data_IF_967086654167
#
_entry.id   IF_967086654167
#
_cell.length_a   1.000
_cell.length_b   1.000
_cell.length_c   1.000
_cell.angle_alpha   90.00
_cell.angle_beta   90.00
_cell.angle_gamma   90.00
#
_symmetry.space_group_name_H-M   'P 1'
#
loop_
_entity.id
_entity.type
_entity.pdbx_description
1 polymer ?
#
# COMPACT_ATOMS: atom_id res chain seq x y z
N UNK A 1 -12.06 -6.02 -37.17
CA UNK A 1 -11.34 -5.71 -36.16
C UNK A 1 -10.31 -6.40 -36.01
N UNK A 2 -9.72 -6.25 -36.63
CA UNK A 2 -7.64 -6.86 -36.75
C UNK A 2 -6.90 -6.48 -35.56
N UNK A 3 -7.30 -7.63 -34.50
CA UNK A 3 -6.24 -7.25 -33.38
C UNK A 3 -4.75 -7.33 -33.97
N UNK A 4 -4.05 -5.98 -33.96
CA UNK A 4 -2.99 -6.38 -34.30
C UNK A 4 -2.06 -6.78 -32.91
N UNK A 5 -1.63 -7.88 -33.35
CA UNK A 5 -1.03 -9.12 -31.72
C UNK A 5 0.41 -8.31 -31.94
N UNK A 6 0.55 -7.19 -31.28
CA UNK A 6 1.83 -5.99 -31.21
C UNK A 6 2.59 -6.69 -29.53
N UNK A 7 3.21 -7.07 -29.87
CA UNK A 7 4.61 -7.55 -28.99
C UNK A 7 4.99 -6.07 -27.94
N UNK A 8 4.75 -6.86 -26.65
CA UNK A 8 5.13 -5.66 -25.62
C UNK A 8 5.95 -6.46 -24.60
N UNK A 9 7.21 -5.33 -24.51
CA UNK A 9 8.37 -5.42 -23.58
C UNK A 9 7.52 -5.36 -21.89
N UNK A 10 8.09 -5.89 -20.64
CA UNK A 10 7.95 -5.19 -19.31
C UNK A 10 8.21 -5.50 -18.97
N UNK A 11 8.27 -5.34 -17.18
CA UNK A 11 9.32 -5.50 -16.15
C UNK A 11 8.03 -6.32 -15.17
N UNK A 12 8.77 -7.25 -14.41
CA UNK A 12 8.35 -8.09 -13.34
C UNK A 12 9.08 -7.25 -11.60
N UNK A 13 8.78 -6.40 -11.16
CA UNK A 13 9.10 -6.05 -9.97
C UNK A 13 7.84 -5.92 -9.08
N UNK A 14 8.03 -6.29 -8.06
CA UNK A 14 6.80 -6.00 -7.04
C UNK A 14 7.31 -4.68 -6.30
N UNK A 15 6.35 -3.75 -5.37
CA UNK A 15 6.21 -2.66 -5.14
C UNK A 15 6.80 -2.52 -4.29
N UNK A 16 6.69 -3.60 -3.06
CA UNK A 16 8.08 -3.74 -1.81
C UNK A 16 9.32 -3.93 -1.84
N UNK A 17 9.47 -4.19 -3.45
CA UNK A 17 11.46 -4.23 -4.02
C UNK A 17 11.46 -2.48 -4.29
N UNK A 18 10.74 -1.61 -4.54
CA UNK A 18 11.30 -0.10 -5.15
C UNK A 18 12.12 0.33 -3.43
N UNK A 19 12.98 1.52 -4.19
CA UNK A 19 13.60 1.87 -2.81
C UNK A 19 12.66 3.48 -2.48
N UNK A 20 12.99 3.33 -0.88
CA UNK A 20 12.48 4.67 0.15
C UNK A 20 13.07 4.67 0.93
N UNK A 21 12.58 5.45 1.88
CA UNK A 21 12.64 6.23 2.92
C UNK A 21 12.14 4.91 4.20
N UNK A 22 11.30 4.22 3.56
CA UNK A 22 10.65 2.94 4.83
C UNK A 22 10.77 1.31 4.25
N UNK A 23 10.85 0.96 5.40
CA UNK A 23 12.02 -0.68 5.32
C UNK A 23 11.54 -1.39 4.05
N UNK A 24 10.48 -0.54 3.51
CA UNK A 24 10.27 -1.85 2.30
C UNK A 24 9.64 -0.45 1.43
N UNK A 25 9.59 -0.40 -0.17
CA UNK A 25 8.90 0.10 -0.98
C UNK A 25 7.36 0.04 -0.81
N UNK A 26 7.08 1.59 -1.60
CA UNK A 26 5.66 2.17 -1.16
C UNK A 26 4.82 2.44 -2.61
N UNK A 27 3.54 3.15 -2.66
CA UNK A 27 3.38 3.61 -3.82
C UNK A 27 3.47 5.17 -3.75
N UNK A 28 4.15 5.37 -4.23
CA UNK A 28 5.55 6.93 -3.62
C UNK A 28 5.57 7.08 -4.70
N UNK A 29 5.81 8.52 -4.35
CA UNK A 29 7.88 8.68 -5.50
C UNK A 29 8.23 7.89 -6.17
N UNK A 30 8.82 7.15 -5.43
CA UNK A 30 9.69 5.99 -6.24
C UNK A 30 9.06 5.09 -7.27
N UNK A 31 7.27 5.09 -7.07
CA UNK A 31 6.67 3.69 -7.83
C UNK A 31 6.64 5.18 -9.15
N UNK A 32 6.38 6.13 -8.85
CA UNK A 32 5.99 7.10 -10.14
C UNK A 32 7.20 7.12 -10.72
N UNK A 33 8.38 7.57 -10.32
CA UNK A 33 9.90 7.50 -11.09
C UNK A 33 10.24 6.26 -11.81
N UNK A 34 9.18 5.24 -11.27
CA UNK A 34 9.87 3.55 -11.52
C UNK A 34 9.24 3.85 -12.72
N UNK A 35 7.70 4.11 -13.41
CA UNK A 35 6.67 4.39 -13.98
C UNK A 35 7.66 5.03 -15.17
N UNK A 36 7.97 6.56 -14.95
CA UNK A 36 8.37 7.29 -15.98
C UNK A 36 9.64 6.35 -16.11
N UNK A 37 10.61 5.74 -15.73
CA UNK A 37 11.72 4.95 -16.25
C UNK A 37 11.31 3.77 -17.33
N UNK A 38 10.40 2.78 -16.88
CA UNK A 38 9.99 2.10 -17.95
C UNK A 38 9.39 2.89 -19.42
N UNK A 39 8.36 4.19 -18.88
CA UNK A 39 7.74 4.67 -20.44
C UNK A 39 9.37 4.97 -20.95
N UNK A 40 9.99 5.79 -20.65
CA UNK A 40 11.43 6.20 -21.15
C UNK A 40 12.35 5.11 -22.02
N UNK A 41 12.10 3.47 -21.17
CA UNK A 41 12.85 2.22 -22.04
C UNK A 41 12.03 2.12 -23.09
N UNK A 42 10.83 2.30 -22.83
CA UNK A 42 10.19 1.75 -24.01
C UNK A 42 9.34 0.91 -23.50
N UNK A 43 9.04 0.20 -22.33
CA UNK A 43 8.67 -0.39 -21.51
C UNK A 43 6.59 -0.41 -21.76
N UNK A 44 5.97 -0.83 -21.55
CA UNK A 44 4.84 -1.16 -21.67
C UNK A 44 3.70 -1.97 -20.11
N UNK A 45 4.48 -2.52 -19.80
CA UNK A 45 3.73 -3.60 -19.12
C UNK A 45 5.00 -3.44 -17.66
N UNK A 46 4.17 -3.00 -16.68
CA UNK A 46 4.85 -3.02 -15.10
C UNK A 46 4.30 -4.36 -14.11
N UNK A 47 4.92 -5.20 -14.45
CA UNK A 47 3.98 -6.49 -13.22
C UNK A 47 4.23 -6.91 -11.68
N UNK A 48 3.76 -6.94 -11.24
CA UNK A 48 3.93 -6.60 -9.88
C UNK A 48 3.06 -8.29 -9.08
N UNK A 49 3.31 -8.54 -8.09
CA UNK A 49 2.46 -10.01 -7.28
C UNK A 49 1.58 -9.44 -7.14
N UNK A 50 0.49 -10.14 -6.11
CA UNK A 50 -0.37 -9.55 -5.63
C UNK A 50 -0.24 -8.00 -4.69
N UNK A 51 -1.43 -7.45 -4.80
CA UNK A 51 -1.11 -6.02 -3.89
C UNK A 51 -1.94 -5.64 -2.43
N UNK A 52 -2.64 -7.05 -2.56
CA UNK A 52 -3.52 -7.43 -0.85
C UNK A 52 -2.76 -7.52 0.14
N UNK A 53 -3.41 -7.36 1.51
CA UNK A 53 -2.92 -8.08 2.88
C UNK A 53 -1.70 -9.22 2.43
N UNK A 54 -0.60 -9.33 3.18
CA UNK A 54 0.14 -10.43 2.99
C UNK A 54 -0.63 -11.58 4.05
N UNK A 55 -0.35 -12.78 4.05
CA UNK A 55 -0.60 -13.59 5.29
C UNK A 55 0.79 -14.31 5.99
N UNK A 56 0.88 -15.23 5.89
CA UNK A 56 1.97 -15.86 7.36
C UNK A 56 3.07 -15.92 6.11
N UNK A 57 4.37 -15.00 6.84
CA UNK A 57 5.78 -15.22 5.84
C UNK A 57 5.82 -14.53 5.03
N UNK A 58 5.00 -13.41 5.23
CA UNK A 58 4.58 -11.88 4.15
C UNK A 58 4.17 -13.20 2.99
N UNK A 59 3.98 -13.65 2.44
CA UNK A 59 3.32 -14.30 0.65
C UNK A 59 2.17 -13.65 0.89
N UNK A 60 2.35 -12.86 -0.75
CA UNK A 60 1.48 -12.03 -1.14
C UNK A 60 0.06 -12.71 -1.68
N UNK A 61 0.42 -14.41 -1.57
CA UNK A 61 -0.40 -15.42 -2.69
C UNK A 61 -1.37 -15.95 -1.06
N UNK A 62 -1.31 -15.42 -0.18
CA UNK A 62 -2.06 -15.95 1.44
C UNK A 62 -2.66 -15.00 1.86
N UNK A 63 -3.23 -13.64 1.12
CA UNK A 63 -4.41 -13.02 1.78
C UNK A 63 -5.63 -13.38 2.24
N UNK A 64 -5.90 -12.83 3.10
CA UNK A 64 -7.34 -13.45 3.81
C UNK A 64 -8.68 -12.23 3.05
N UNK A 65 -7.84 -11.82 2.44
CA UNK A 65 -9.27 -10.88 1.52
C UNK A 65 -8.41 -10.49 -0.34
N UNK A 66 -8.86 -10.79 -0.98
CA UNK A 66 -8.57 -10.53 -2.36
C UNK A 66 -8.76 -9.12 -3.04
N UNK A 67 -9.99 -8.53 -2.47
CA UNK A 67 -10.67 -7.42 -2.87
C UNK A 67 -9.76 -6.11 -1.89
N UNK A 68 -8.96 -6.51 -0.46
CA UNK A 68 -8.14 -5.60 0.13
C UNK A 68 -6.85 -5.17 -0.63
N UNK A 69 -6.92 -3.80 -0.42
CA UNK A 69 -5.05 -3.67 -0.74
C UNK A 69 -4.61 -3.31 0.88
N UNK A 70 -3.07 -3.80 0.31
CA UNK A 70 -2.15 -3.35 1.48
C UNK A 70 -1.65 -2.77 2.06
N UNK A 71 -2.61 -2.28 3.49
CA UNK A 71 -2.09 -0.91 4.00
C UNK A 71 -0.55 -0.35 4.02
N UNK A 72 0.38 -1.39 4.13
CA UNK A 72 1.95 -1.33 3.78
C UNK A 72 2.48 -0.66 2.96
N UNK A 73 1.69 -0.25 2.12
CA UNK A 73 1.85 -0.29 0.23
C UNK A 73 1.83 1.33 0.23
N UNK A 74 0.57 1.71 1.27
CA UNK A 74 0.66 2.97 1.56
C UNK A 74 1.99 4.19 1.63
N UNK A 75 1.99 5.18 1.04
CA UNK A 75 2.93 6.12 1.54
C UNK A 75 2.92 7.08 2.16
N UNK A 76 3.83 7.20 3.40
CA UNK A 76 3.33 8.04 4.29
C UNK A 76 3.97 9.60 4.12
N UNK A 77 4.92 9.64 3.01
CA UNK A 77 5.09 11.06 2.91
C UNK A 77 4.59 11.51 1.85
N UNK A 78 3.26 10.89 0.98
CA UNK A 78 2.35 11.55 0.43
C UNK A 78 1.37 11.58 1.42
N UNK A 79 0.94 10.83 2.60
CA UNK A 79 0.07 11.18 2.77
C UNK A 79 0.13 12.67 4.40
N UNK A 80 1.36 13.04 4.40
CA UNK A 80 2.13 13.90 4.66
C UNK A 80 1.87 15.50 4.65
N UNK A 81 2.19 15.16 2.72
CA UNK A 81 1.52 16.09 1.82
C UNK A 81 0.44 16.08 1.60
N UNK A 82 -0.36 15.33 1.11
CA UNK A 82 -2.21 15.75 1.55
C UNK A 82 -2.57 16.40 2.69
N UNK A 83 -1.67 16.40 3.91
CA UNK A 83 -2.04 16.94 5.12
C UNK A 83 -2.87 15.99 6.02
N UNK A 84 -2.52 14.89 5.89
CA UNK A 84 -3.20 13.61 6.53
C UNK A 84 -2.52 13.44 7.50
N UNK A 85 -0.94 13.76 7.65
CA UNK A 85 -0.05 13.06 8.58
C UNK A 85 0.80 14.66 8.76
N UNK A 86 0.84 15.70 9.30
CA UNK A 86 1.51 16.63 8.90
C UNK A 86 2.87 17.05 10.08
N UNK A 87 3.10 16.06 10.72
CA UNK A 87 4.20 15.48 11.57
C UNK A 87 4.94 14.37 11.48
N UNK A 88 4.92 13.93 10.27
CA UNK A 88 5.28 12.51 10.15
C UNK A 88 7.10 12.89 9.70
N UNK A 89 8.13 12.00 10.41
CA UNK A 89 9.27 12.54 10.25
C UNK A 89 9.75 10.78 9.54
N UNK A 90 10.15 10.82 8.98
CA UNK A 90 10.96 9.13 8.98
C UNK A 90 12.01 8.80 9.02
N UNK A 91 11.72 7.82 9.69
CA UNK A 91 13.14 6.99 10.47
C UNK A 91 14.13 6.89 9.47
N UNK A 92 15.59 7.00 10.18
CA UNK A 92 16.61 6.73 9.61
C UNK A 92 16.72 4.70 9.21
N UNK A 93 16.61 4.46 8.22
CA UNK A 93 16.78 2.60 7.68
C UNK A 93 18.18 2.83 7.14
N UNK A 94 18.87 1.79 7.46
CA UNK A 94 20.46 1.48 6.48
C UNK A 94 19.71 0.72 5.33
N UNK A 95 19.90 0.89 4.17
CA UNK A 95 19.87 0.37 2.76
C UNK A 95 20.46 -0.86 2.69
N UNK A 96 19.22 -1.80 3.18
CA UNK A 96 20.17 -3.44 3.63
C UNK A 96 19.70 -4.23 2.48
N UNK A 97 19.05 -3.63 1.51
CA UNK A 97 19.43 -4.17 -0.25
C UNK A 97 17.97 -5.22 -0.18
N UNK A 98 16.88 -5.19 1.16
CA UNK A 98 15.92 -6.55 1.40
C UNK A 98 14.84 -5.15 2.42
N UNK A 99 13.39 -5.91 1.99
CA UNK A 99 12.59 -5.13 2.46
C UNK A 99 12.27 -5.76 3.99
N UNK A 100 12.43 -5.66 5.44
CA UNK A 100 11.96 -5.56 6.16
C UNK A 100 10.61 -5.53 6.53
N UNK A 101 9.72 -6.46 6.83
CA UNK A 101 8.34 -6.46 6.86
C UNK A 101 8.13 -6.49 8.09
N UNK A 102 8.82 -7.06 9.38
CA UNK A 102 8.73 -6.66 10.65
C UNK A 102 8.94 -5.22 11.28
N UNK A 103 10.21 -4.81 11.11
CA UNK A 103 10.04 -3.27 11.28
C UNK A 103 9.31 -2.56 10.79
N UNK A 104 8.89 -2.65 8.99
CA UNK A 104 7.91 -1.63 8.62
C UNK A 104 6.25 -1.76 9.83
N UNK A 105 6.04 -2.87 9.91
CA UNK A 105 4.94 -3.10 10.24
C UNK A 105 4.98 -2.41 12.24
N UNK A 106 6.15 -2.82 12.40
CA UNK A 106 6.28 -1.62 13.80
C UNK A 106 5.97 -0.40 13.59
N UNK A 107 7.02 0.17 13.27
CA UNK A 107 6.75 1.74 12.48
C UNK A 107 5.73 2.22 11.90
N UNK A 108 5.45 1.37 10.76
CA UNK A 108 4.36 2.58 9.68
C UNK A 108 2.91 1.92 10.30
N UNK A 109 2.43 1.40 11.38
CA UNK A 109 1.01 0.76 11.77
C UNK A 109 0.85 2.24 12.69
N UNK A 110 1.55 2.46 14.26
CA UNK A 110 1.52 4.06 14.53
C UNK A 110 1.10 4.92 13.86
N UNK A 111 1.76 5.64 12.54
CA UNK A 111 1.58 6.27 11.87
C UNK A 111 0.40 6.00 10.80
N UNK A 112 0.00 5.09 10.27
CA UNK A 112 -1.09 5.19 9.88
C UNK A 112 -2.46 5.43 10.93
N UNK A 113 -2.15 4.97 12.10
CA UNK A 113 -3.27 5.19 12.99
C UNK A 113 -3.30 7.08 13.52
N UNK A 114 -2.58 7.22 13.49
CA UNK A 114 -2.54 9.07 13.17
C UNK A 114 -2.54 9.50 12.55
N UNK A 115 -2.37 9.18 11.23
CA UNK A 115 -3.15 9.66 10.35
C UNK A 115 -4.29 9.61 10.35
N UNK A 116 -5.08 8.26 10.50
CA UNK A 116 -6.68 8.16 10.66
C UNK A 116 -7.08 9.03 12.21
N UNK A 117 -6.58 9.35 13.03
CA UNK A 117 -7.06 10.45 14.03
C UNK A 117 -6.46 11.46 13.79
N UNK A 118 -6.02 11.96 13.45
CA UNK A 118 -6.17 13.26 12.89
C UNK A 118 -6.68 13.60 11.75
N UNK A 119 -7.15 12.65 10.94
CA UNK A 119 -8.26 13.44 9.82
C UNK A 119 -9.72 12.47 9.87
N UNK A 120 -9.47 11.71 11.30
CA UNK A 120 -11.20 11.02 11.55
C UNK A 120 -12.86 12.03 11.03
N UNK A 121 -12.44 13.35 11.95
CA UNK A 121 -13.19 14.51 11.92
C UNK A 121 -13.99 14.59 10.61
N UNK A 122 -12.46 15.47 9.76
CA UNK A 122 -12.78 15.54 8.56
C UNK A 122 -13.45 14.58 7.30
N UNK A 123 -13.13 12.85 7.61
CA UNK A 123 -13.41 12.32 6.74
C UNK A 123 -14.61 11.92 7.25
N UNK A 124 -15.61 11.72 8.18
CA UNK A 124 -16.97 11.60 9.11
C UNK A 124 -17.85 13.00 8.27
N UNK A 125 -17.42 13.79 8.42
CA UNK A 125 -17.96 15.22 8.02
C UNK A 125 -17.87 15.45 6.35
N UNK A 126 -17.18 14.74 5.49
CA UNK A 126 -17.57 15.11 4.02
C UNK A 126 -18.48 13.98 3.34
N UNK A 127 -18.96 13.36 4.29
CA UNK A 127 -20.03 11.94 3.56
C UNK A 127 -19.97 11.38 2.04
N UNK A 128 -18.17 11.95 1.76
CA UNK A 128 -17.55 10.92 0.82
C UNK A 128 -17.18 9.73 1.48
N UNK A 129 -16.75 9.40 2.33
CA UNK A 129 -16.67 8.66 3.24
C UNK A 129 -17.88 7.16 3.26
N UNK A 130 -19.07 7.76 3.31
CA UNK A 130 -20.22 7.25 3.49
C UNK A 130 -20.40 6.43 1.47
N UNK A 131 -20.37 7.69 1.11
CA UNK A 131 -20.24 7.30 -0.21
C UNK A 131 -19.74 6.05 -0.86
N UNK A 132 -18.49 6.39 -0.44
CA UNK A 132 -17.32 5.01 -1.13
C UNK A 132 -17.71 3.81 -0.16
N UNK A 133 -17.82 3.89 1.40
CA UNK A 133 -18.40 2.15 1.82
C UNK A 133 -19.29 2.00 0.93
N UNK A 134 -20.51 2.96 0.19
CA UNK A 134 -21.83 1.80 0.25
C UNK A 134 -21.36 0.88 -1.46
N UNK A 135 -20.04 1.92 -2.01
CA UNK A 135 -19.64 0.82 -2.94
C UNK A 135 -19.25 -0.11 -3.12
N UNK A 136 -18.46 -0.79 -1.10
CA UNK A 136 -17.69 -1.48 -1.29
C UNK A 136 -18.50 -2.09 -0.13
N UNK A 137 -19.68 -2.97 -0.45
CA UNK A 137 -20.11 -3.81 0.86
C UNK A 137 -19.29 -4.55 2.05
N UNK A 138 -18.59 -5.42 0.98
CA UNK A 138 -17.31 -6.20 1.78
C UNK A 138 -16.72 -5.64 3.08
N UNK A 139 -16.48 -4.34 2.16
CA UNK A 139 -15.58 -3.95 3.52
C UNK A 139 -15.77 -3.56 5.20
N UNK A 140 -17.08 -3.70 5.54
CA UNK A 140 -17.31 -3.70 6.86
C UNK A 140 -17.36 -4.97 7.29
N UNK A 141 -17.21 -6.44 6.42
CA UNK A 141 -17.44 -7.20 7.65
C UNK A 141 -15.52 -7.82 7.27
N UNK A 142 -14.77 -7.40 6.08
CA UNK A 142 -13.04 -7.04 6.30
C UNK A 142 -12.72 -6.37 7.35
N UNK A 143 -13.24 -5.31 7.68
CA UNK A 143 -12.83 -4.29 9.05
C UNK A 143 -13.30 -5.07 10.44
N UNK A 144 -14.27 -5.59 10.45
CA UNK A 144 -14.79 -6.64 11.59
C UNK A 144 -13.54 -7.69 11.80
N UNK A 145 -13.50 -8.15 10.92
CA UNK A 145 -12.54 -9.47 10.55
C UNK A 145 -11.24 -9.22 10.84
N UNK A 146 -10.86 -8.28 10.58
CA UNK A 146 -9.84 -7.69 10.82
C UNK A 146 -9.14 -7.17 12.39
N UNK A 147 -10.38 -6.12 12.85
CA UNK A 147 -10.59 -6.00 14.18
C UNK A 147 -10.59 -7.28 15.03
N UNK A 148 -11.16 -7.82 14.52
CA UNK A 148 -11.40 -9.17 15.67
C UNK A 148 -10.10 -10.48 15.49
N UNK A 149 -9.33 -10.34 14.69
CA UNK A 149 -8.00 -10.32 14.02
C UNK A 149 -6.98 -9.93 15.28
N UNK A 150 -6.87 -8.65 15.58
CA UNK A 150 -6.30 -8.00 15.98
C UNK A 150 -6.18 -8.10 17.37
N UNK A 151 -7.59 -8.21 18.02
CA UNK A 151 -7.46 -8.74 19.59
C UNK A 151 -7.69 -9.99 20.00
N UNK A 152 -7.69 -10.96 18.99
CA UNK A 152 -7.38 -12.34 19.53
C UNK A 152 -5.64 -12.66 19.19
N UNK A 153 -5.20 -11.65 18.46
CA UNK A 153 -3.67 -11.79 18.85
C UNK A 153 -3.32 -12.61 17.64
N UNK A 154 -4.05 -12.16 16.78
CA UNK A 154 -3.82 -12.78 15.04
C UNK A 154 -4.44 -14.54 14.91
N UNK A 155 -5.13 -15.12 15.97
CA UNK A 155 -5.73 -16.56 15.98
C UNK A 155 -6.82 -16.17 14.64
#
# INVERSE_FOLDING_TARGET
>A
MEQTNVRRGGVLLHITSLPGPECAGTLGEAAYRFVDFLQSAGMRIWQVLPVGPTGYGESPYQSACALAGNPYMIDLALLQKDGYLPDYQPAPHAETGRADFETLRAEKEPWLRRAYQHSRDRLLSDGAFEVWQKQWPWLRDYALFMALKQKFNQV
#
